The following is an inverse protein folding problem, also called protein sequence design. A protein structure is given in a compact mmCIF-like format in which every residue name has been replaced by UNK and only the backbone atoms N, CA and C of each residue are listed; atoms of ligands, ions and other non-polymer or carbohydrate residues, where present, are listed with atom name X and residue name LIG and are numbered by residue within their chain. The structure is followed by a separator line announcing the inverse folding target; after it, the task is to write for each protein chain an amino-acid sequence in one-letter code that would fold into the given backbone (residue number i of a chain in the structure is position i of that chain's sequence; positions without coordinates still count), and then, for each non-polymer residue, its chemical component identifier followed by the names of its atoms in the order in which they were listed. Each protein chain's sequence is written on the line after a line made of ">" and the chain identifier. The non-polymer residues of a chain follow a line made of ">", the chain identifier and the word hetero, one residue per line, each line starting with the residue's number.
data_IF_300248621197
#
_entry.id   IF_300248621197
#
_cell.length_a   1.000
_cell.length_b   1.000
_cell.length_c   1.000
_cell.angle_alpha   90.00
_cell.angle_beta   90.00
_cell.angle_gamma   90.00
#
_symmetry.space_group_name_H-M   'P 1'
#
loop_
_entity.id
_entity.type
_entity.pdbx_description
1 polymer ?
#
# COMPACT_ATOMS: atom_id res chain seq x y z
N UNK A 1 -4.94 -13.82 -9.85
CA UNK A 1 -4.89 -13.14 -8.29
C UNK A 1 -4.59 -11.63 -8.59
N UNK A 2 -5.06 -11.20 -7.25
CA UNK A 2 -4.56 -9.50 -7.71
C UNK A 2 -3.62 -9.04 -6.06
N UNK A 3 -3.01 -8.38 -6.22
CA UNK A 3 -3.03 -7.21 -4.74
C UNK A 3 -2.96 -5.97 -5.18
N UNK A 4 -3.27 -4.96 -4.38
CA UNK A 4 -3.47 -3.68 -4.55
C UNK A 4 -3.10 -2.58 -3.64
N UNK A 5 -2.64 -1.28 -4.24
CA UNK A 5 -1.84 -0.60 -3.36
C UNK A 5 -2.91 0.77 -3.12
N UNK A 6 -3.44 1.08 -1.75
CA UNK A 6 -4.23 2.62 -1.62
C UNK A 6 -3.13 3.05 -0.12
N UNK A 7 -3.95 4.44 -0.17
CA UNK A 7 -3.19 5.15 0.91
C UNK A 7 -3.46 6.97 0.57
N UNK A 8 -2.94 7.68 1.27
CA UNK A 8 -3.49 9.03 0.98
C UNK A 8 -2.12 9.80 0.09
N UNK A 9 -3.28 10.52 -0.79
CA UNK A 9 -2.48 11.43 -1.68
C UNK A 9 -1.17 12.30 -1.46
N UNK A 10 -0.43 12.06 -2.55
CA UNK A 10 1.44 11.81 -1.76
C UNK A 10 1.73 11.16 -0.60
N UNK A 11 1.55 10.09 -0.51
CA UNK A 11 2.18 9.00 0.74
C UNK A 11 3.30 8.22 -0.14
N UNK A 12 3.32 8.37 -1.14
CA UNK A 12 4.63 7.45 -1.65
C UNK A 12 4.11 6.70 -2.71
N UNK A 13 2.97 6.27 -2.80
CA UNK A 13 2.65 5.25 -3.37
C UNK A 13 3.08 4.52 -5.14
N UNK A 14 2.81 6.01 -6.01
CA UNK A 14 3.40 5.56 -7.26
C UNK A 14 5.19 5.16 -6.88
N UNK A 15 5.47 6.23 -6.10
CA UNK A 15 7.43 6.12 -5.92
C UNK A 15 7.53 4.60 -5.56
N UNK A 16 6.56 3.67 -4.82
CA UNK A 16 6.83 2.32 -3.79
C UNK A 16 6.46 1.74 -5.31
N UNK A 17 5.59 1.85 -6.04
CA UNK A 17 5.29 1.17 -7.22
C UNK A 17 6.41 1.04 -8.48
N UNK A 18 7.25 2.23 -8.67
CA UNK A 18 8.13 2.37 -9.81
C UNK A 18 9.50 1.57 -8.71
N UNK A 19 9.76 1.84 -7.42
CA UNK A 19 10.49 1.07 -7.27
C UNK A 19 10.31 -0.63 -6.91
N UNK A 20 8.91 -1.12 -6.40
CA UNK A 20 8.44 -2.39 -6.31
C UNK A 20 9.36 -3.23 -8.55
N UNK A 21 8.92 -2.33 -9.20
CA UNK A 21 9.32 -2.70 -11.08
C UNK A 21 10.56 -2.28 -11.52
N UNK A 22 11.60 -1.84 -10.72
CA UNK A 22 12.95 -1.68 -10.73
C UNK A 22 13.62 -2.31 -11.32
N UNK A 23 13.20 -4.10 -11.62
CA UNK A 23 14.38 -4.70 -12.01
C UNK A 23 13.05 -5.10 -13.25
N UNK A 24 11.90 -4.51 -13.89
CA UNK A 24 10.54 -4.84 -14.63
C UNK A 24 10.84 -3.27 -15.54
N UNK A 25 12.26 -3.08 -16.57
CA UNK A 25 12.12 -1.32 -16.82
C UNK A 25 10.73 -1.63 -18.00
N UNK A 26 10.42 -2.89 -18.84
CA UNK A 26 9.04 -2.32 -19.29
C UNK A 26 8.24 -1.82 -18.63
N UNK A 27 7.49 -1.57 -17.15
CA UNK A 27 6.62 -1.47 -16.34
C UNK A 27 7.07 0.49 -16.25
N UNK A 28 6.22 0.84 -17.44
CA UNK A 28 6.00 2.38 -17.23
C UNK A 28 5.22 2.86 -16.02
N UNK A 29 5.73 3.18 -15.14
CA UNK A 29 5.44 4.30 -13.94
C UNK A 29 5.50 5.39 -13.24
N UNK A 30 4.01 6.01 -14.00
CA UNK A 30 4.33 7.54 -14.06
C UNK A 30 4.36 7.78 -12.19
N UNK A 31 5.06 8.70 -12.09
CA UNK A 31 5.29 9.65 -10.79
C UNK A 31 4.94 10.72 -10.49
N UNK A 32 3.96 11.58 -10.13
CA UNK A 32 4.06 13.02 -10.23
C UNK A 32 3.68 13.15 -8.48
N UNK A 33 4.37 14.17 -8.23
CA UNK A 33 4.42 15.37 -7.14
C UNK A 33 2.98 15.79 -7.00
N UNK A 34 2.01 16.06 -7.67
CA UNK A 34 1.15 17.05 -7.44
C UNK A 34 0.13 16.00 -6.52
N UNK A 35 -0.53 16.10 -5.75
CA UNK A 35 -1.36 15.35 -5.19
C UNK A 35 -3.14 15.01 -5.73
N UNK A 36 -3.73 14.11 -5.88
CA UNK A 36 -4.59 13.82 -7.04
C UNK A 36 -4.29 13.60 -8.24
N UNK A 37 -2.81 13.36 -8.81
CA UNK A 37 -2.58 13.04 -9.61
C UNK A 37 -2.93 11.46 -10.31
N UNK A 38 -3.23 10.31 -9.31
CA UNK A 38 -4.08 9.28 -9.84
C UNK A 38 -5.14 9.16 -9.44
N UNK A 39 -6.40 9.36 -10.23
CA UNK A 39 -7.87 9.61 -10.40
C UNK A 39 -8.34 8.58 -11.18
N UNK A 40 -8.03 7.18 -11.79
CA UNK A 40 -8.49 6.14 -11.91
C UNK A 40 -7.38 4.89 -11.09
N UNK A 41 -7.71 3.45 -11.23
CA UNK A 41 -7.40 2.72 -10.70
C UNK A 41 -6.48 2.24 -11.79
N UNK A 42 -5.24 1.95 -12.16
CA UNK A 42 -4.12 1.10 -13.06
C UNK A 42 -3.84 -0.10 -12.56
N UNK A 43 -3.82 -0.69 -13.54
CA UNK A 43 -3.76 -2.24 -13.55
C UNK A 43 -2.19 -2.53 -14.13
N UNK A 44 -1.10 -3.20 -13.17
CA UNK A 44 -0.10 -3.38 -13.66
C UNK A 44 -0.28 -4.95 -14.17
N UNK A 45 0.15 -6.06 -15.04
CA UNK A 45 0.14 -7.07 -15.20
C UNK A 45 1.59 -7.61 -14.90
N UNK A 46 1.79 -8.69 -13.75
CA UNK A 46 3.30 -9.11 -13.45
C UNK A 46 3.40 -10.15 -14.19
N UNK A 47 3.58 -10.61 -15.80
CA UNK A 47 3.56 -11.39 -16.75
C UNK A 47 2.18 -12.55 -16.58
N UNK A 48 2.48 -13.47 -16.05
CA UNK A 48 1.13 -14.45 -16.13
C UNK A 48 0.73 -14.59 -14.45
N UNK A 49 1.25 -14.69 -13.50
CA UNK A 49 1.41 -14.37 -12.41
C UNK A 49 0.27 -13.77 -11.56
N UNK A 50 0.26 -12.22 -11.50
CA UNK A 50 -0.61 -11.76 -10.49
C UNK A 50 -0.92 -10.12 -11.80
N UNK A 51 -1.61 -9.45 -11.07
CA UNK A 51 -1.59 -7.69 -11.35
C UNK A 51 -1.37 -7.12 -10.42
N UNK A 52 -0.97 -6.25 -9.87
CA UNK A 52 -0.72 -4.92 -9.13
C UNK A 52 -1.63 -3.93 -9.75
N UNK A 53 -2.67 -3.68 -8.51
CA UNK A 53 -3.68 -2.37 -8.55
C UNK A 53 -3.20 -1.30 -7.94
N UNK A 54 -3.01 -0.24 -8.83
CA UNK A 54 -2.55 1.49 -7.79
C UNK A 54 -4.20 1.50 -7.91
N UNK A 55 -4.51 2.19 -6.66
CA UNK A 55 -5.85 2.99 -6.62
C UNK A 55 -5.34 4.48 -6.39
N UNK A 56 -6.71 4.91 -6.59
CA UNK A 56 -6.53 6.63 -6.33
C UNK A 56 -6.28 6.74 -5.05
N UNK A 57 -5.95 7.71 -4.69
CA UNK A 57 -5.51 8.50 -3.50
C UNK A 57 -6.45 9.24 -2.77
N UNK A 58 -6.69 8.35 -1.36
CA UNK A 58 -7.70 9.31 -0.60
C UNK A 58 -7.46 10.63 0.27
N UNK A 59 -7.70 11.28 0.69
CA UNK A 59 -7.57 12.52 1.32
C UNK A 59 -7.33 14.14 0.84
N UNK A 60 -6.40 14.81 0.43
CA UNK A 60 -6.60 16.10 0.10
C UNK A 60 -6.08 15.51 -1.76
N UNK A 61 -7.48 16.37 -2.51
CA UNK A 61 -7.27 16.12 -3.80
C UNK A 61 -8.10 14.70 -4.14
N UNK A 62 -8.57 13.81 -3.46
CA UNK A 62 -9.62 13.05 -3.46
C UNK A 62 -10.59 12.92 -4.76
N UNK A 63 -10.57 12.07 -5.53
CA UNK A 63 -11.50 11.88 -6.92
C UNK A 63 -13.19 12.02 -5.45
N UNK A 64 -14.12 13.09 -6.48
CA UNK A 64 -15.07 13.12 -5.60
C UNK A 64 -16.18 11.25 -5.80
N UNK A 65 -15.74 10.42 -6.79
CA UNK A 65 -16.25 9.32 -6.33
C UNK A 65 -15.23 8.16 -6.12
N UNK A 66 -13.97 8.40 -5.15
CA UNK A 66 -13.65 8.04 -4.11
C UNK A 66 -13.60 6.58 -3.60
N UNK A 67 -14.82 6.81 -2.91
CA UNK A 67 -15.49 5.85 -2.01
C UNK A 67 -16.26 5.17 -3.02
N UNK A 68 -16.96 5.13 -3.65
CA UNK A 68 -17.68 4.48 -5.06
C UNK A 68 -16.56 3.68 -5.20
N UNK A 69 -15.89 4.39 -6.17
CA UNK A 69 -15.01 3.76 -7.19
C UNK A 69 -14.02 2.24 -6.33
N UNK A 70 -13.40 2.88 -5.27
CA UNK A 70 -12.80 1.66 -4.37
C UNK A 70 -13.46 0.44 -3.52
N UNK A 71 -14.40 1.04 -3.02
CA UNK A 71 -15.63 0.39 -2.30
C UNK A 71 -16.03 -0.65 -3.08
N UNK A 72 -16.62 -0.31 -4.51
CA UNK A 72 -17.09 -1.54 -5.46
C UNK A 72 -15.96 -2.36 -5.60
N UNK A 73 -14.78 -2.20 -5.56
CA UNK A 73 -13.42 -2.95 -6.48
C UNK A 73 -13.38 -3.33 -5.59
N UNK A 74 -13.13 -3.25 -4.36
CA UNK A 74 -12.71 -4.33 -2.64
C UNK A 74 -14.12 -5.05 -2.49
N UNK A 75 -15.51 -4.74 -2.48
CA UNK A 75 -16.26 -6.23 -2.55
C UNK A 75 -16.89 -6.88 -3.36
N UNK A 76 -16.72 -6.71 -4.67
CA UNK A 76 -16.92 -7.57 -5.74
C UNK A 76 -15.64 -8.12 -6.02
N UNK A 77 -14.35 -8.21 -6.01
CA UNK A 77 -13.20 -8.72 -6.24
C UNK A 77 -12.89 -10.20 -5.59
N UNK A 78 -13.50 -11.09 -5.78
CA UNK A 78 -13.03 -12.49 -5.21
C UNK A 78 -11.67 -12.89 -5.61
N UNK A 79 -11.00 -12.59 -6.26
CA UNK A 79 -9.40 -12.67 -6.44
C UNK A 79 -8.45 -12.00 -6.13
N UNK A 80 -8.73 -10.77 -4.98
CA UNK A 80 -7.72 -9.81 -4.34
C UNK A 80 -6.81 -10.73 -2.98
N UNK A 81 -6.07 -10.93 -2.97
CA UNK A 81 -5.07 -11.72 -2.10
C UNK A 81 -4.82 -10.53 -0.76
N UNK A 82 -4.41 -9.31 -1.25
CA UNK A 82 -4.09 -8.48 0.16
C UNK A 82 -4.23 -6.79 -0.51
N UNK A 83 -4.58 -6.06 0.16
CA UNK A 83 -4.67 -4.46 0.20
C UNK A 83 -3.42 -4.13 1.01
N UNK A 84 -2.12 -3.57 0.14
CA UNK A 84 -1.29 -2.77 0.91
C UNK A 84 -1.96 -1.16 1.32
N UNK A 85 -1.53 -1.00 2.38
CA UNK A 85 -2.33 0.38 2.59
C UNK A 85 -1.24 1.16 3.40
N UNK A 86 -0.84 2.34 2.50
CA UNK A 86 0.27 2.84 2.79
C UNK A 86 0.28 4.09 3.90
N UNK A 87 1.43 4.21 4.36
CA UNK A 87 1.17 5.19 5.23
C UNK A 87 2.71 6.15 5.43
N UNK A 88 3.02 7.51 5.15
CA UNK A 88 4.34 8.24 5.25
C UNK A 88 4.57 8.27 6.71
N UNK A 89 5.84 7.70 6.61
CA UNK A 89 6.61 7.89 8.18
C UNK A 89 6.78 8.88 8.89
N UNK A 90 7.47 10.25 8.22
CA UNK A 90 6.94 11.24 8.83
C UNK A 90 5.67 11.95 9.63
N UNK A 91 4.65 11.18 8.79
CA UNK A 91 3.38 12.04 9.09
C UNK A 91 2.97 10.89 10.19
N UNK A 92 2.72 9.69 9.94
CA UNK A 92 2.20 8.50 10.80
C UNK A 92 0.60 8.25 10.37
N UNK A 93 -0.29 7.38 10.81
CA UNK A 93 -1.46 7.37 10.58
C UNK A 93 -1.92 8.49 11.62
N UNK A 94 -3.17 9.17 10.33
CA UNK A 94 -3.90 10.30 10.32
C UNK A 94 -5.46 9.37 10.35
N UNK A 95 -6.23 10.40 10.68
CA UNK A 95 -7.93 9.83 10.36
C UNK A 95 -8.73 9.66 9.23
N UNK A 96 -7.76 10.39 8.15
CA UNK A 96 -8.20 10.50 6.58
C UNK A 96 -7.67 8.49 6.51
N UNK A 97 -6.99 8.04 6.90
CA UNK A 97 -6.67 7.12 6.58
C UNK A 97 -7.80 5.52 7.01
N UNK A 98 -8.51 6.03 8.31
CA UNK A 98 -9.94 5.33 8.79
C UNK A 98 -10.89 4.88 7.12
N UNK A 99 -11.33 5.96 6.42
CA UNK A 99 -11.92 5.22 5.46
C UNK A 99 -10.92 4.23 4.54
N UNK A 100 -10.33 3.88 4.50
CA UNK A 100 -9.49 2.70 3.97
C UNK A 100 -9.49 1.36 5.00
N UNK A 101 -9.41 1.61 5.76
CA UNK A 101 -9.05 0.73 7.74
C UNK A 101 -10.63 0.28 7.20
N UNK A 102 -11.43 1.62 7.49
CA UNK A 102 -12.83 0.82 7.69
C UNK A 102 -13.17 -0.06 6.13
N UNK A 103 -13.20 0.40 5.16
CA UNK A 103 -13.88 -0.70 4.36
C UNK A 103 -12.53 -1.83 4.13
N UNK A 104 -11.62 -1.86 4.27
CA UNK A 104 -10.81 -3.54 5.37
C UNK A 104 -11.45 -4.05 5.66
N UNK A 105 -11.77 -3.24 7.08
CA UNK A 105 -12.26 -4.36 8.41
C UNK A 105 -13.60 -4.64 8.03
N UNK A 106 -14.96 -4.09 7.67
CA UNK A 106 -15.79 -4.09 6.95
C UNK A 106 -15.97 -5.16 5.86
N UNK A 107 -15.67 -5.11 5.14
CA UNK A 107 -15.53 -6.26 3.95
C UNK A 107 -14.90 -7.42 4.35
N UNK A 108 -13.98 -7.34 5.12
CA UNK A 108 -12.99 -8.73 5.94
C UNK A 108 -12.13 -8.93 4.73
N UNK A 109 -11.21 -7.91 4.70
CA UNK A 109 -10.17 -8.40 3.69
C UNK A 109 -9.40 -7.58 3.95
N UNK A 110 -8.16 -9.05 4.13
CA UNK A 110 -6.74 -8.70 4.29
C UNK A 110 -5.59 -7.91 3.83
N UNK A 111 -5.74 -7.24 4.88
CA UNK A 111 -4.42 -5.73 4.41
C UNK A 111 -3.50 -5.93 5.58
N UNK A 112 -2.34 -5.13 4.55
CA UNK A 112 -1.17 -4.87 5.47
C UNK A 112 -0.38 -3.75 5.16
N UNK A 113 0.16 -3.40 6.47
CA UNK A 113 0.69 -1.72 6.89
C UNK A 113 2.01 -1.72 6.05
N UNK A 114 2.06 -0.48 5.05
CA UNK A 114 3.06 -0.41 4.64
C UNK A 114 3.92 1.16 4.72
N UNK A 115 5.16 1.48 5.75
CA UNK A 115 5.73 2.85 6.28
C UNK A 115 6.99 3.61 5.36
N UNK A 116 5.94 4.28 4.63
CA UNK A 116 6.85 4.52 3.37
C UNK A 116 7.95 5.63 3.61
N UNK A 117 8.91 6.06 2.89
CA UNK A 117 9.85 7.15 3.55
C UNK A 117 10.17 7.56 4.48
N UNK A 118 10.87 6.30 5.23
CA UNK A 118 11.44 5.90 5.96
C UNK A 118 13.11 6.92 6.04
N UNK A 119 13.46 7.06 4.51
CA UNK A 119 14.99 7.91 4.52
C UNK A 119 14.44 9.18 5.16
N UNK A 120 13.26 9.96 4.84
CA UNK A 120 13.42 11.53 5.83
C UNK A 120 12.56 11.10 6.64
N UNK A 121 12.70 10.34 8.40
CA UNK A 121 12.26 9.68 9.25
C UNK A 121 13.67 9.97 10.33
N UNK A 122 13.76 10.72 11.16
CA UNK A 122 15.11 10.14 12.11
C UNK A 122 14.44 8.96 13.01
N UNK A 123 15.63 7.90 13.29
CA UNK A 123 15.68 6.90 14.03
C UNK A 123 14.81 6.75 14.82
N UNK A 124 15.05 7.70 15.78
CA UNK A 124 14.07 8.02 17.04
C UNK A 124 12.51 8.60 16.71
N UNK A 125 12.09 9.04 15.82
CA UNK A 125 10.61 9.31 15.40
C UNK A 125 10.17 7.91 14.46
N UNK A 126 11.21 7.27 13.38
CA UNK A 126 10.50 5.78 12.96
C UNK A 126 10.23 4.99 14.31
N UNK A 127 10.84 5.33 14.77
CA UNK A 127 10.95 4.03 16.23
C UNK A 127 9.53 4.25 16.64
N UNK A 128 9.41 5.58 17.22
CA UNK A 128 7.62 5.80 17.71
C UNK A 128 7.03 5.91 16.73
N UNK A 129 6.95 6.06 15.41
CA UNK A 129 5.44 5.43 14.62
C UNK A 129 5.35 3.80 14.51
N UNK A 130 6.65 3.11 14.35
CA UNK A 130 6.12 1.51 14.35
C UNK A 130 5.56 1.12 15.18
N UNK A 131 6.12 1.74 16.26
CA UNK A 131 5.75 1.13 17.75
C UNK A 131 4.13 1.83 17.77
N UNK A 132 3.70 2.52 17.76
CA UNK A 132 2.22 3.26 17.42
C UNK A 132 1.38 2.51 16.71
N UNK A 133 1.94 2.44 15.56
CA UNK A 133 1.56 1.90 14.07
C UNK A 133 1.36 0.01 14.80
N UNK A 134 2.39 -0.52 15.27
CA UNK A 134 2.01 -1.73 16.12
C UNK A 134 0.62 -2.00 17.07
N UNK A 135 1.26 -0.83 17.69
CA UNK A 135 -0.15 -0.94 19.09
C UNK A 135 -1.44 -0.66 18.43
N UNK A 136 -1.79 -0.27 16.88
CA UNK A 136 -2.94 0.56 16.39
C UNK A 136 -3.93 -0.90 15.98
N UNK A 137 -2.17 -1.70 15.24
CA UNK A 137 -2.89 -2.72 14.49
C UNK A 137 -3.32 -3.98 15.93
N UNK A 138 -2.43 -3.62 16.45
CA UNK A 138 -3.20 -5.20 18.04
C UNK A 138 -4.35 -5.04 18.27
N UNK A 139 -4.76 -3.58 18.52
CA UNK A 139 -5.37 -3.03 19.39
C UNK A 139 -6.92 -2.56 19.03
N UNK A 140 -6.68 -2.05 17.36
CA UNK A 140 -8.03 -1.16 16.78
C UNK A 140 -8.32 -1.84 15.44
N UNK A 141 -7.63 -3.27 15.14
CA UNK A 141 -7.65 -4.17 13.99
C UNK A 141 -7.85 -5.53 14.11
N UNK A 142 -8.74 -5.72 13.27
CA UNK A 142 -9.17 -7.44 13.17
C UNK A 142 -8.25 -8.66 11.72
N UNK A 143 -7.92 -7.56 11.19
CA UNK A 143 -8.27 -8.44 9.58
C UNK A 143 -6.24 -7.78 9.15
N UNK A 144 -6.03 -6.92 10.00
CA UNK A 144 -4.29 -6.14 10.13
C UNK A 144 -3.60 -7.44 9.67
N UNK A 145 -2.82 -7.36 8.70
CA UNK A 145 -0.98 -8.85 9.15
C UNK A 145 -0.13 -7.67 10.13
N UNK A 146 -0.10 -8.56 11.11
CA UNK A 146 1.06 -7.77 12.27
C UNK A 146 1.74 -7.04 11.54
N UNK A 147 2.71 -7.70 11.19
CA UNK A 147 4.10 -7.44 10.99
C UNK A 147 3.94 -6.12 9.62
N UNK A 148 4.55 -4.99 10.10
CA UNK A 148 4.47 -3.71 9.40
C UNK A 148 6.10 -3.98 8.57
N UNK A 149 5.57 -3.15 7.50
CA UNK A 149 6.70 -3.06 6.14
C UNK A 149 7.06 -1.76 6.06
N UNK A 150 8.37 -1.15 6.81
CA UNK A 150 9.06 0.25 6.65
C UNK A 150 9.56 0.43 5.14
N UNK A 151 9.63 1.10 4.64
CA UNK A 151 10.09 0.95 3.05
C UNK A 151 10.81 2.73 2.76
N UNK A 152 11.91 2.38 2.20
CA UNK A 152 11.92 3.82 1.14
C UNK A 152 12.60 3.04 -0.44
N UNK A 153 11.73 4.07 -0.87
CA UNK A 153 11.45 4.36 -2.39
C UNK A 153 12.65 4.73 -3.15
N UNK A 154 13.36 5.64 -2.01
CA UNK A 154 14.66 6.23 -2.66
C UNK A 154 16.04 5.81 -2.59
N UNK A 155 16.22 4.92 -1.11
CA UNK A 155 17.29 4.16 -0.76
C UNK A 155 17.24 2.48 -0.99
N UNK A 156 15.90 2.20 -1.71
CA UNK A 156 15.50 0.40 -2.05
C UNK A 156 15.39 -0.03 -0.49
N UNK A 157 15.58 0.39 0.92
CA UNK A 157 15.17 0.16 2.07
C UNK A 157 13.76 -1.07 1.97
N UNK A 158 14.28 -2.23 2.87
CA UNK A 158 12.39 -3.09 2.70
C UNK A 158 12.16 -2.96 1.40
N UNK A 159 12.01 -2.49 -0.18
CA UNK A 159 12.01 -3.17 -1.30
C UNK A 159 11.91 -4.99 -1.36
N UNK A 160 13.10 -5.39 -1.38
CA UNK A 160 13.36 -6.62 -1.60
C UNK A 160 12.16 -7.60 -0.94
N UNK A 161 11.96 -7.54 0.61
CA UNK A 161 11.72 -7.76 1.27
C UNK A 161 10.13 -7.69 1.55
N UNK A 162 9.56 -6.64 0.45
CA UNK A 162 8.01 -6.43 0.13
C UNK A 162 7.75 -7.60 -1.08
N UNK A 163 8.77 -7.08 -1.83
CA UNK A 163 8.52 -8.57 -2.77
C UNK A 163 8.58 -9.43 -2.64
N UNK A 164 9.54 -10.14 -1.98
CA UNK A 164 9.37 -11.12 -1.58
C UNK A 164 8.13 -11.99 -0.86
N UNK A 165 7.28 -10.83 -0.18
CA UNK A 165 6.57 -10.84 0.87
C UNK A 165 5.18 -11.06 -0.44
N UNK A 166 5.10 -10.06 -1.30
CA UNK A 166 4.23 -10.13 -2.11
C UNK A 166 3.95 -11.79 -3.26
N UNK A 167 5.55 -11.95 -3.85
CA UNK A 167 6.12 -12.87 -4.58
C UNK A 167 5.06 -14.39 -3.76
N UNK A 168 5.44 -14.42 -2.21
CA UNK A 168 4.98 -15.28 -1.09
C UNK A 168 3.35 -15.63 -1.04
N UNK A 169 2.87 -14.41 -0.93
CA UNK A 169 1.03 -14.39 -1.13
C UNK A 169 -0.15 -14.37 -2.20
N UNK A 170 1.13 -14.10 -3.21
CA UNK A 170 0.68 -14.57 -4.79
C UNK A 170 1.08 -16.02 -5.04
N UNK A 171 1.42 -16.92 -4.35
CA UNK A 171 1.66 -17.89 -4.65
C UNK A 171 3.11 -18.41 -5.49
N UNK A 172 4.07 -17.28 -5.79
CA UNK A 172 4.95 -17.12 -6.95
C UNK A 172 6.47 -17.32 -5.99
N UNK A 173 6.57 -17.90 -4.75
CA UNK A 173 7.76 -17.80 -4.31
C UNK A 173 7.02 -18.95 -3.10
N UNK A 174 7.77 -19.83 -2.98
CA UNK A 174 7.89 -21.70 -1.94
C UNK A 174 8.96 -21.10 -0.66
N UNK A 175 7.85 -21.08 0.20
CA UNK A 175 8.78 -21.32 1.48
C UNK A 175 8.64 -22.95 2.31
N UNK A 176 10.40 -22.86 1.72
CA UNK A 176 9.97 -25.08 2.33
C UNK A 176 10.19 -25.10 4.05
#
# INVERSE_FOLDING_TARGET
>A
MRVCFIGRSNVGKSSLIKALFSLAPEVEVRVSKNPGHTKKMNFFKVGKFFTLVDMPGYGYRAPEDFVDMVETYLKERKNLMRTFLLVDSVVGIQKADDIAIEMCEEFALPYVMVLTKIDKSSKGHLLKQVLQIQKFVDTKTQGCFPQLFPVSAVTYSGIHLLRCFIAYITGNLKTN
#
